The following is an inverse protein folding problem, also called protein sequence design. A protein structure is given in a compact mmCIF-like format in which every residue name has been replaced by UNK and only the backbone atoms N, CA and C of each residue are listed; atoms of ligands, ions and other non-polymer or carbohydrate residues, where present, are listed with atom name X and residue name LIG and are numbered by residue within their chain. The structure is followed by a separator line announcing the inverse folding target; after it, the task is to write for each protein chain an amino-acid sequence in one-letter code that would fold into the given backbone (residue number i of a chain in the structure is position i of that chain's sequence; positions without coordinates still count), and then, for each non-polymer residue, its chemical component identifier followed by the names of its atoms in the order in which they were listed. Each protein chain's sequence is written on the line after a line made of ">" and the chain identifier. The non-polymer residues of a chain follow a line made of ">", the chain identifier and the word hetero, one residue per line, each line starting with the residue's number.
data_IF_816660314130
#
_entry.id   IF_816660314130
#
_cell.length_a   1.000
_cell.length_b   1.000
_cell.length_c   1.000
_cell.angle_alpha   90.00
_cell.angle_beta   90.00
_cell.angle_gamma   90.00
#
_symmetry.space_group_name_H-M   'P 1'
#
loop_
_entity.id
_entity.type
_entity.pdbx_description
1 polymer ?
#
# COMPACT_ATOMS: atom_id res chain seq x y z
N UNK A 1 -2.11 39.56 10.62
CA UNK A 1 -0.64 38.30 10.78
C UNK A 1 -1.63 37.45 11.53
N UNK A 2 -1.64 36.04 10.64
CA UNK A 2 -2.13 35.14 11.00
C UNK A 2 -1.07 34.39 11.98
N UNK A 3 -1.81 33.80 12.95
CA UNK A 3 -1.54 32.97 14.15
C UNK A 3 -0.43 32.00 13.22
N UNK A 4 0.42 31.40 13.70
CA UNK A 4 1.74 30.34 13.87
C UNK A 4 1.54 28.82 14.65
N UNK A 5 0.36 28.57 14.71
CA UNK A 5 0.01 27.70 15.73
C UNK A 5 0.62 26.43 14.57
N UNK A 6 0.88 25.66 15.25
CA UNK A 6 1.43 24.07 14.98
C UNK A 6 1.54 22.96 13.86
N UNK A 7 2.94 23.65 13.86
CA UNK A 7 2.74 22.20 12.80
C UNK A 7 3.70 21.06 13.41
N UNK A 8 3.25 20.28 13.16
CA UNK A 8 3.15 18.75 14.04
C UNK A 8 4.37 18.54 14.50
N UNK A 9 4.87 18.27 15.51
CA UNK A 9 6.20 17.50 15.84
C UNK A 9 6.12 15.82 15.12
N UNK A 10 7.20 16.22 13.77
CA UNK A 10 6.96 14.41 13.18
C UNK A 10 7.61 13.62 14.32
N UNK A 11 7.17 13.05 15.32
CA UNK A 11 7.81 12.05 16.10
C UNK A 11 7.56 10.60 15.10
N UNK A 12 8.58 10.22 15.30
CA UNK A 12 9.03 8.69 15.02
C UNK A 12 7.76 8.10 15.15
N UNK A 13 6.86 8.61 15.55
CA UNK A 13 5.81 7.35 16.21
C UNK A 13 4.70 7.75 14.97
N UNK A 14 4.55 8.86 14.18
CA UNK A 14 3.77 9.28 13.00
C UNK A 14 4.00 8.04 12.18
N UNK A 15 5.36 7.10 12.50
CA UNK A 15 5.68 6.69 10.93
C UNK A 15 5.72 4.99 11.23
N UNK A 16 5.27 5.01 12.37
CA UNK A 16 5.48 3.55 13.12
C UNK A 16 4.94 2.40 12.12
N UNK A 17 3.87 2.88 12.12
CA UNK A 17 3.08 1.93 11.02
C UNK A 17 3.67 1.73 10.01
N UNK A 18 4.71 1.95 9.44
CA UNK A 18 5.27 2.00 8.20
C UNK A 18 5.94 0.50 8.03
N UNK A 19 6.50 0.03 9.83
CA UNK A 19 7.41 -1.11 9.84
C UNK A 19 7.10 -2.32 8.96
N UNK A 20 5.59 -3.14 9.06
CA UNK A 20 5.44 -3.81 8.09
C UNK A 20 4.86 -3.73 6.96
N UNK A 21 4.60 -2.21 6.09
CA UNK A 21 4.04 -2.43 5.05
C UNK A 21 4.73 -3.28 3.73
N UNK A 22 4.36 -3.86 2.83
CA UNK A 22 4.49 -4.35 1.92
C UNK A 22 4.84 -3.19 0.21
N UNK A 23 5.71 -3.49 -0.26
CA UNK A 23 6.01 -2.76 -1.67
C UNK A 23 4.98 -2.17 -2.30
N UNK A 24 4.22 -2.47 -2.57
CA UNK A 24 2.64 -1.80 -3.07
C UNK A 24 1.84 -1.00 -2.33
N UNK A 25 2.21 -0.73 -0.85
CA UNK A 25 1.85 0.24 0.28
C UNK A 25 2.94 1.26 0.65
N UNK A 26 4.19 0.96 0.36
CA UNK A 26 4.56 1.36 0.75
C UNK A 26 5.08 2.71 -0.76
N UNK A 27 4.59 2.35 -2.17
CA UNK A 27 4.37 2.80 -3.28
C UNK A 27 3.66 3.44 -3.39
N UNK A 28 2.29 3.08 -2.62
CA UNK A 28 1.34 4.39 -2.15
C UNK A 28 1.48 6.10 -1.33
N UNK A 29 2.40 5.60 -0.07
CA UNK A 29 3.22 6.44 0.41
C UNK A 29 3.98 7.42 -0.05
N UNK A 30 4.45 6.66 -0.83
CA UNK A 30 5.25 8.02 -1.87
C UNK A 30 4.55 9.03 -2.68
N UNK A 31 3.81 7.95 -3.81
CA UNK A 31 2.69 8.73 -4.47
C UNK A 31 1.91 9.26 -4.30
N UNK A 32 1.38 9.50 -2.86
CA UNK A 32 0.04 10.34 -2.14
C UNK A 32 0.42 12.09 -1.38
N UNK A 33 2.20 11.62 -1.77
CA UNK A 33 3.38 12.89 -1.48
C UNK A 33 3.38 13.63 -2.40
N UNK A 34 3.22 13.31 -3.84
CA UNK A 34 3.44 13.84 -4.90
C UNK A 34 2.64 15.17 -5.46
N UNK A 35 2.74 16.11 -5.57
CA UNK A 35 2.62 17.75 -5.99
C UNK A 35 1.44 17.57 -6.62
N UNK A 36 1.91 16.66 -7.97
CA UNK A 36 1.48 16.82 -9.42
C UNK A 36 0.19 15.40 -9.06
N UNK A 37 0.41 14.68 -8.53
CA UNK A 37 -0.51 13.46 -8.23
C UNK A 37 -1.46 14.40 -7.55
N UNK A 38 -1.67 15.12 -6.26
CA UNK A 38 -2.37 15.57 -5.31
C UNK A 38 -3.63 16.47 -6.04
N UNK A 39 -2.62 17.64 -7.61
CA UNK A 39 -3.30 17.92 -8.19
C UNK A 39 -4.09 17.54 -8.89
N UNK A 40 -3.30 16.14 -9.62
CA UNK A 40 -4.63 15.55 -10.89
C UNK A 40 -5.72 15.40 -9.61
N UNK A 41 -5.71 14.45 -8.93
CA UNK A 41 -6.58 13.90 -7.62
C UNK A 41 -7.76 15.22 -7.27
N UNK A 42 -7.28 16.23 -7.04
CA UNK A 42 -8.08 17.40 -7.02
C UNK A 42 -9.07 17.71 -8.06
N UNK A 43 -8.65 17.75 -9.05
CA UNK A 43 -9.33 18.13 -10.46
C UNK A 43 -10.22 16.64 -10.76
N UNK A 44 -10.17 15.51 -10.55
CA UNK A 44 -10.89 14.75 -10.75
C UNK A 44 -11.52 13.95 -9.53
N UNK A 45 -12.18 14.88 -8.64
CA UNK A 45 -12.64 14.92 -7.21
C UNK A 45 -13.98 14.24 -7.52
N UNK A 46 -14.47 15.32 -8.67
CA UNK A 46 -15.71 15.44 -9.14
C UNK A 46 -16.35 13.99 -9.92
N UNK A 47 -15.07 13.41 -10.24
CA UNK A 47 -15.11 12.12 -11.11
C UNK A 47 -16.24 10.81 -10.22
N UNK A 48 -17.44 10.46 -10.41
CA UNK A 48 -18.47 10.03 -9.26
C UNK A 48 -17.92 8.25 -9.50
N UNK A 49 -17.27 8.63 -8.45
CA UNK A 49 -16.89 6.94 -8.04
C UNK A 49 -18.41 6.53 -6.66
N UNK A 50 -18.93 5.50 -7.10
CA UNK A 50 -20.03 4.88 -6.35
C UNK A 50 -19.84 4.15 -5.35
N UNK A 51 -19.93 4.86 -3.58
CA UNK A 51 -19.33 3.96 -2.40
C UNK A 51 -20.79 2.94 -1.99
N UNK A 52 -20.97 2.03 -1.75
CA UNK A 52 -21.73 1.64 -1.04
C UNK A 52 -21.47 0.52 -0.26
N UNK A 53 -21.89 0.82 1.38
CA UNK A 53 -21.43 0.11 2.27
C UNK A 53 -22.53 -1.32 2.22
N UNK A 54 -21.71 -2.60 2.07
CA UNK A 54 -22.53 -3.66 2.16
C UNK A 54 -22.98 -3.87 3.33
N UNK A 55 -21.79 -4.15 4.25
CA UNK A 55 -21.97 -4.47 6.09
C UNK A 55 -20.92 -3.91 6.75
N UNK A 56 -20.60 -3.60 7.86
CA UNK A 56 -19.47 -3.11 8.81
C UNK A 56 -17.64 -3.85 8.20
N UNK A 57 -17.77 -4.60 7.48
CA UNK A 57 -16.56 -4.82 6.82
C UNK A 57 -16.23 -4.90 5.24
N UNK A 58 -17.40 -4.96 4.63
CA UNK A 58 -17.41 -5.11 3.41
C UNK A 58 -18.50 -3.68 2.84
N UNK A 59 -17.36 -2.95 2.00
CA UNK A 59 -17.50 -1.84 1.23
C UNK A 59 -17.37 -2.28 -0.51
N UNK A 60 -17.96 -1.92 -0.95
CA UNK A 60 -18.59 -1.66 -2.62
C UNK A 60 -17.55 -0.74 -3.27
N UNK A 61 -17.26 -0.80 -4.73
CA UNK A 61 -16.49 1.26 -5.21
C UNK A 61 -17.10 0.05 -6.21
N UNK A 62 -17.43 1.42 -7.06
CA UNK A 62 -17.95 1.10 -8.87
C UNK A 62 -17.73 2.56 -8.86
N UNK A 63 -16.19 2.92 -9.90
CA UNK A 63 -16.58 3.96 -10.67
C UNK A 63 -16.99 4.34 -11.95
N UNK A 64 -18.25 4.83 -12.22
CA UNK A 64 -18.89 5.22 -12.94
C UNK A 64 -18.54 6.10 -14.64
N UNK A 65 -17.21 5.61 -14.68
CA UNK A 65 -16.52 6.27 -15.70
C UNK A 65 -15.21 5.39 -15.76
N UNK A 66 -14.29 5.65 -17.06
CA UNK A 66 -13.01 4.99 -17.14
C UNK A 66 -12.16 6.10 -16.07
N UNK A 67 -11.25 5.90 -15.11
CA UNK A 67 -10.42 6.24 -14.89
C UNK A 67 -9.39 7.02 -15.34
N UNK A 68 -9.17 7.79 -16.47
CA UNK A 68 -8.35 7.34 -17.35
C UNK A 68 -6.81 8.58 -16.98
N UNK A 69 -7.15 9.28 -15.86
CA UNK A 69 -6.42 10.24 -15.21
C UNK A 69 -5.75 9.57 -13.98
N UNK A 70 -6.45 8.41 -13.22
CA UNK A 70 -5.66 7.41 -12.46
C UNK A 70 -4.90 6.28 -12.98
N UNK A 71 -5.15 6.27 -13.99
CA UNK A 71 -4.07 5.28 -14.68
C UNK A 71 -2.56 5.46 -15.11
N UNK A 72 -2.63 6.51 -15.51
CA UNK A 72 -1.27 7.47 -15.53
C UNK A 72 -0.17 7.25 -14.49
N UNK A 73 -1.30 7.28 -13.22
CA UNK A 73 -0.30 6.86 -12.10
C UNK A 73 -0.44 5.71 -11.38
N UNK A 74 -0.79 4.48 -12.62
CA UNK A 74 -1.26 2.95 -11.99
C UNK A 74 -1.99 2.87 -11.37
N UNK A 75 -2.96 3.45 -10.92
CA UNK A 75 -4.32 3.20 -10.50
C UNK A 75 -5.57 3.10 -11.19
N UNK A 76 -6.55 2.26 -10.39
CA UNK A 76 -7.94 2.07 -10.93
C UNK A 76 -8.37 3.02 -10.83
N UNK A 77 -8.26 3.92 -9.87
CA UNK A 77 -9.43 5.23 -9.44
C UNK A 77 -8.54 6.28 -8.64
N UNK A 78 -8.71 7.29 -8.37
CA UNK A 78 -7.78 8.49 -7.17
C UNK A 78 -8.57 7.48 -5.55
N UNK A 79 -7.61 7.26 -4.96
CA UNK A 79 -7.81 6.87 -3.88
C UNK A 79 -7.40 8.24 -2.60
N UNK A 80 -8.33 8.22 -1.91
CA UNK A 80 -8.13 9.71 -0.80
C UNK A 80 -6.81 9.64 -0.14
N UNK A 81 -6.38 10.52 -0.65
CA UNK A 81 -4.43 10.89 -0.42
C UNK A 81 -4.38 10.87 1.02
N UNK A 82 -4.96 11.76 2.29
CA UNK A 82 -5.13 11.81 3.38
C UNK A 82 -5.32 10.38 4.30
N UNK A 83 -5.24 9.37 3.66
CA UNK A 83 -5.00 7.57 3.89
C UNK A 83 -3.59 7.48 4.01
N UNK A 84 -3.33 6.80 5.05
CA UNK A 84 -1.72 6.21 4.75
C UNK A 84 -2.10 4.51 3.83
N UNK A 85 -0.78 3.94 3.98
CA UNK A 85 -0.79 2.88 2.92
C UNK A 85 -1.18 1.54 3.69
N UNK A 86 -2.17 1.80 4.75
CA UNK A 86 -2.88 0.51 5.33
C UNK A 86 -4.39 1.05 5.13
N UNK A 87 -4.48 1.84 5.35
CA UNK A 87 -6.29 2.68 5.00
C UNK A 87 -6.70 2.71 3.77
N UNK A 88 -5.83 3.59 3.44
CA UNK A 88 -6.24 3.86 1.91
C UNK A 88 -6.86 2.56 0.82
N UNK A 89 -7.58 2.89 0.08
CA UNK A 89 -8.27 1.65 -1.00
C UNK A 89 -7.50 2.15 -2.48
N UNK A 90 -6.39 1.82 -1.89
CA UNK A 90 -5.37 1.68 -2.98
C UNK A 90 -5.45 0.22 -3.70
N UNK A 91 -6.17 0.71 -4.82
CA UNK A 91 -6.12 -0.72 -6.38
C UNK A 91 -5.13 -0.27 -7.72
N UNK A 92 -4.43 -1.02 -7.45
CA UNK A 92 -2.95 -0.86 -8.42
C UNK A 92 -3.68 -1.09 -10.08
N UNK A 93 -3.68 -0.57 -10.95
CA UNK A 93 -3.93 -1.38 -12.48
C UNK A 93 -3.24 -2.25 -12.97
N UNK A 94 -3.81 -3.38 -13.45
CA UNK A 94 -3.40 -4.63 -14.34
C UNK A 94 -2.17 -4.13 -14.83
N UNK A 95 -1.53 -3.58 -15.31
CA UNK A 95 -0.14 -3.04 -15.23
C UNK A 95 1.06 -3.77 -14.21
N UNK A 96 0.43 -4.32 -12.97
CA UNK A 96 1.74 -4.51 -12.27
C UNK A 96 1.12 -5.68 -11.46
N UNK A 97 1.35 -6.64 -12.26
CA UNK A 97 0.29 -8.01 -11.78
C UNK A 97 1.24 -8.68 -10.23
N UNK A 98 2.64 -8.60 -10.40
CA UNK A 98 3.34 -9.44 -9.39
C UNK A 98 3.09 -9.20 -7.64
N UNK A 99 1.76 -8.40 -7.31
CA UNK A 99 1.05 -8.60 -6.11
C UNK A 99 -0.63 -8.83 -6.49
N UNK A 100 -0.68 -9.08 -7.21
CA UNK A 100 -2.37 -9.18 -7.46
C UNK A 100 -2.66 -10.93 -7.38
N UNK A 101 -3.16 -11.53 -6.69
CA UNK A 101 -3.72 -12.94 -7.36
C UNK A 101 -4.99 -13.37 -7.48
N UNK A 102 -5.03 -13.83 -8.74
CA UNK A 102 -6.02 -14.27 -9.41
C UNK A 102 -6.74 -15.30 -8.73
N UNK A 103 -8.01 -15.05 -8.67
CA UNK A 103 -8.76 -15.67 -8.17
C UNK A 103 -10.07 -16.15 -9.12
N UNK A 104 -10.26 -17.20 -8.91
CA UNK A 104 -11.79 -17.88 -9.91
C UNK A 104 -12.91 -18.26 -9.19
N UNK A 105 -13.94 -17.71 -9.07
CA UNK A 105 -15.24 -18.02 -8.02
C UNK A 105 -16.31 -19.09 -9.12
N UNK A 106 -16.32 -19.75 -8.42
CA UNK A 106 -17.40 -20.87 -9.21
C UNK A 106 -18.18 -21.13 -8.48
N UNK A 107 -19.31 -21.74 -8.91
CA UNK A 107 -20.64 -22.48 -8.11
C UNK A 107 -20.33 -23.40 -7.07
N UNK A 108 -20.27 -23.40 -5.55
CA UNK A 108 -20.53 -24.39 -4.75
C UNK A 108 -20.89 -26.02 -5.08
N UNK A 109 -20.13 -26.90 -6.03
CA UNK A 109 -20.81 -28.44 -5.76
C UNK A 109 -21.95 -29.24 -4.67
N UNK A 110 -21.16 -28.60 -3.48
CA UNK A 110 -21.68 -28.98 -2.47
C UNK A 110 -22.82 -28.08 -1.62
N UNK A 111 -23.39 -27.05 -2.60
CA UNK A 111 -24.52 -26.40 -2.15
C UNK A 111 -23.89 -25.48 -0.31
N UNK A 112 -22.55 -25.29 -0.28
CA UNK A 112 -21.83 -24.80 1.07
C UNK A 112 -20.50 -23.98 0.34
N UNK A 113 -20.62 -22.61 0.93
CA UNK A 113 -19.43 -21.66 1.00
C UNK A 113 -18.03 -22.45 1.50
N UNK A 114 -17.50 -22.58 0.63
CA UNK A 114 -15.60 -22.92 0.74
C UNK A 114 -15.11 -22.70 2.22
N UNK A 115 -14.36 -22.58 3.09
CA UNK A 115 -13.41 -22.37 3.93
C UNK A 115 -12.59 -21.10 3.52
N UNK A 116 -12.00 -20.53 2.62
CA UNK A 116 -11.79 -19.63 2.24
C UNK A 116 -12.72 -18.40 2.52
N UNK A 117 -13.49 -18.58 1.45
CA UNK A 117 -14.65 -17.40 1.62
C UNK A 117 -15.07 -17.24 3.13
N UNK A 118 -15.28 -18.31 3.67
CA UNK A 118 -16.05 -18.04 5.04
C UNK A 118 -15.10 -17.43 6.41
N UNK A 119 -13.43 -17.54 5.73
CA UNK A 119 -12.51 -16.72 6.67
C UNK A 119 -12.08 -15.59 6.13
N UNK A 120 -12.36 -15.48 4.70
CA UNK A 120 -12.33 -13.88 4.35
C UNK A 120 -13.93 -12.95 4.85
N UNK A 121 -14.52 -13.42 4.62
CA UNK A 121 -15.90 -12.96 5.05
C UNK A 121 -16.24 -12.37 6.28
N UNK A 122 -15.55 -13.53 7.53
CA UNK A 122 -15.89 -13.34 8.49
C UNK A 122 -14.45 -12.69 9.81
N UNK A 123 -13.21 -12.07 8.94
CA UNK A 123 -12.06 -11.75 9.79
C UNK A 123 -11.24 -10.91 9.09
N UNK A 124 -11.82 -10.64 7.78
CA UNK A 124 -11.15 -9.73 7.26
C UNK A 124 -12.07 -8.32 6.69
N UNK A 125 -11.66 -7.35 6.53
CA UNK A 125 -12.06 -6.13 6.11
C UNK A 125 -11.99 -6.40 4.09
N UNK A 126 -12.88 -5.78 3.52
CA UNK A 126 -13.04 -6.20 2.25
C UNK A 126 -13.68 -4.79 1.60
N UNK A 127 -12.78 -3.78 0.73
CA UNK A 127 -13.45 -3.36 -0.02
C UNK A 127 -13.48 -4.34 -1.72
N UNK A 128 -14.75 -4.34 -2.22
CA UNK A 128 -14.72 -4.56 -3.43
C UNK A 128 -14.77 -4.04 -4.43
N UNK A 129 -13.99 -3.52 -5.72
CA UNK A 129 -13.99 -2.75 -6.88
C UNK A 129 -14.68 -3.62 -7.99
N UNK A 130 -15.36 -3.18 -8.47
CA UNK A 130 -16.17 -3.05 -9.84
C UNK A 130 -16.07 -2.39 -10.85
N UNK A 131 -14.66 -2.34 -12.03
CA UNK A 131 -14.23 -1.47 -12.77
C UNK A 131 -15.58 -1.64 -14.02
N UNK A 132 -15.22 -0.36 -14.89
CA UNK A 132 -16.28 -0.02 -15.91
C UNK A 132 -15.95 -1.41 -16.90
N UNK A 133 -15.07 -1.90 -17.36
CA UNK A 133 -15.11 -3.04 -17.68
C UNK A 133 -15.81 -4.54 -17.26
N UNK A 134 -16.41 -4.15 -15.81
CA UNK A 134 -16.95 -5.10 -15.00
C UNK A 134 -16.23 -6.63 -14.89
N UNK A 135 -15.00 -5.93 -14.81
CA UNK A 135 -13.65 -6.93 -13.76
C UNK A 135 -14.19 -6.72 -12.63
N UNK A 136 -13.83 -7.69 -11.64
CA UNK A 136 -14.23 -7.75 -9.85
C UNK A 136 -12.68 -7.86 -9.62
N UNK A 137 -12.24 -6.96 -8.35
CA UNK A 137 -11.13 -6.47 -7.44
C UNK A 137 -11.48 -6.74 -6.50
N UNK A 138 -10.85 -7.26 -5.29
CA UNK A 138 -11.31 -7.36 -4.33
C UNK A 138 -9.41 -6.62 -3.61
N UNK A 139 -9.98 -5.76 -2.25
CA UNK A 139 -8.69 -5.63 -1.91
C UNK A 139 -9.17 -5.90 -0.03
N UNK A 140 -8.25 -6.84 0.69
CA UNK A 140 -8.73 -7.60 1.97
C UNK A 140 -7.64 -6.95 2.09
N UNK A 141 -8.19 -6.47 3.66
CA UNK A 141 -7.44 -6.01 4.76
C UNK A 141 -7.36 -6.87 6.33
N UNK A 142 -6.56 -7.14 6.47
CA UNK A 142 -6.24 -8.07 8.34
C UNK A 142 -4.41 -7.48 8.88
N UNK A 143 -4.82 -7.14 9.61
CA UNK A 143 -3.78 -6.93 10.88
C UNK A 143 -2.74 -6.26 10.25
N UNK A 144 -2.72 -5.23 9.42
CA UNK A 144 -1.88 -4.60 9.02
C UNK A 144 -1.26 -5.39 7.61
N UNK A 145 -1.99 -6.42 6.72
CA UNK A 145 -1.72 -7.11 6.24
C UNK A 145 -2.69 -6.38 4.82
N UNK A 146 -2.34 -5.85 3.72
CA UNK A 146 -3.17 -5.88 2.57
C UNK A 146 -3.24 -7.04 1.43
N UNK A 147 -4.20 -7.36 0.75
CA UNK A 147 -3.71 -8.11 -0.46
C UNK A 147 -4.89 -7.54 -1.43
N UNK A 148 -4.16 -7.18 -2.65
CA UNK A 148 -5.36 -7.10 -4.00
C UNK A 148 -5.70 -7.94 -4.64
N UNK A 149 -6.58 -8.91 -4.78
CA UNK A 149 -7.05 -9.78 -5.73
C UNK A 149 -7.84 -9.47 -6.99
N UNK A 150 -7.67 -10.34 -8.02
CA UNK A 150 -8.76 -10.50 -9.57
C UNK A 150 -9.49 -11.43 -9.08
N UNK A 151 -11.07 -11.31 -9.07
CA UNK A 151 -11.67 -12.11 -9.10
C UNK A 151 -12.15 -12.72 -10.91
N UNK A 152 -12.45 -13.43 -11.06
CA UNK A 152 -12.92 -14.24 -12.73
C UNK A 152 -13.83 -14.90 -12.38
N UNK A 153 -15.43 -15.45 -12.81
CA UNK A 153 -16.12 -16.22 -12.91
C UNK A 153 -17.68 -15.41 -12.22
N UNK A 154 -18.33 -15.93 -10.82
CA UNK A 154 -19.10 -15.53 -10.29
C UNK A 154 -18.74 -14.28 -9.28
N UNK A 155 -19.33 -13.38 -8.78
CA UNK A 155 -19.31 -12.54 -7.61
C UNK A 155 -19.22 -13.12 -6.22
N UNK A 156 -17.59 -13.13 -5.46
CA UNK A 156 -17.93 -13.49 -4.47
C UNK A 156 -18.70 -13.05 -3.60
N UNK A 157 -19.84 -11.90 -3.92
CA UNK A 157 -21.00 -11.77 -2.78
C UNK A 157 -22.00 -11.98 -3.87
N UNK A 158 -22.04 -13.05 -4.25
CA UNK A 158 -23.08 -13.72 -4.97
C UNK A 158 -24.27 -14.45 -3.45
N UNK A 159 -25.31 -14.62 -4.45
CA UNK A 159 -26.76 -15.18 -3.82
C UNK A 159 -26.25 -16.75 -3.31
N UNK A 160 -25.53 -16.98 -4.27
CA UNK A 160 -25.32 -18.65 -4.18
C UNK A 160 -24.13 -19.19 -3.61
N UNK A 161 -24.45 -20.69 -2.96
CA UNK A 161 -22.85 -20.84 -2.37
C UNK A 161 -21.57 -20.88 -3.30
N UNK A 162 -20.63 -19.69 -2.94
CA UNK A 162 -19.72 -20.35 -3.68
C UNK A 162 -18.31 -21.27 -3.42
N UNK A 163 -17.55 -21.33 -4.41
CA UNK A 163 -16.03 -22.21 -4.29
C UNK A 163 -15.26 -20.78 -4.90
N UNK A 164 -14.00 -20.84 -3.91
CA UNK A 164 -13.12 -20.17 -4.48
C UNK A 164 -11.34 -20.67 -4.75
N UNK A 165 -11.37 -20.77 -6.03
CA UNK A 165 -9.85 -21.21 -6.75
C UNK A 165 -8.94 -20.38 -6.85
N UNK A 166 -7.45 -20.65 -6.59
CA UNK A 166 -6.60 -19.59 -7.32
C UNK A 166 -6.11 -20.05 -8.63
N UNK A 167 -6.34 -18.87 -9.62
CA UNK A 167 -6.16 -18.85 -11.65
C UNK A 167 -4.61 -18.61 -11.54
N UNK A 168 -3.32 -19.70 -11.71
CA UNK A 168 -2.47 -19.42 -12.80
C UNK A 168 -2.21 -19.67 -14.45
N UNK A 169 -2.34 -18.75 -15.44
CA UNK A 169 -2.98 -18.31 -16.28
C UNK A 169 -1.27 -17.95 -17.18
N UNK A 170 -0.31 -17.82 -16.67
CA UNK A 170 0.76 -18.03 -17.00
C UNK A 170 1.84 -17.76 -17.11
N UNK A 171 2.51 -19.24 -17.26
CA UNK A 171 3.68 -20.07 -16.97
C UNK A 171 5.41 -19.31 -16.97
N UNK A 172 5.20 -18.19 -17.73
CA UNK A 172 6.12 -17.05 -17.50
C UNK A 172 6.62 -16.73 -15.65
N UNK A 173 5.44 -16.26 -15.51
CA UNK A 173 5.51 -15.85 -13.57
C UNK A 173 5.19 -16.59 -12.73
N UNK A 174 5.57 -18.34 -12.84
CA UNK A 174 4.65 -19.06 -11.85
C UNK A 174 5.45 -18.36 -10.72
N UNK A 175 6.52 -18.23 -10.55
CA UNK A 175 7.07 -18.14 -9.43
C UNK A 175 6.80 -17.10 -8.63
N UNK A 176 6.70 -15.93 -9.35
CA UNK A 176 5.92 -14.79 -8.76
C UNK A 176 4.30 -15.06 -8.44
N UNK A 177 3.63 -15.86 -9.04
CA UNK A 177 2.65 -15.77 -9.07
C UNK A 177 1.62 -16.91 -7.66
N UNK A 178 3.06 -18.02 -7.26
CA UNK A 178 3.21 -18.62 -5.94
C UNK A 178 3.85 -18.02 -4.97
N UNK A 179 4.26 -17.27 -5.25
CA UNK A 179 4.81 -15.63 -3.83
C UNK A 179 3.49 -15.07 -3.79
N UNK A 180 2.84 -14.54 -4.65
CA UNK A 180 1.70 -13.47 -4.53
C UNK A 180 0.63 -14.17 -3.56
N UNK A 181 0.51 -15.61 -3.70
CA UNK A 181 -0.53 -16.55 -3.69
C UNK A 181 0.10 -16.93 -1.65
N UNK A 182 1.52 -17.06 -1.88
CA UNK A 182 1.91 -17.45 -0.19
C UNK A 182 1.75 -16.67 0.68
N UNK A 183 2.14 -15.20 -0.08
CA UNK A 183 1.64 -13.84 0.77
C UNK A 183 0.73 -13.62 1.31
N UNK A 184 -0.88 -14.14 0.10
CA UNK A 184 -2.05 -13.85 0.54
C UNK A 184 -2.59 -14.88 1.76
N UNK A 185 -2.28 -15.78 1.70
CA UNK A 185 -2.42 -17.42 2.80
C UNK A 185 -1.90 -16.48 4.10
N UNK A 186 -0.75 -15.61 4.14
CA UNK A 186 -0.08 -15.12 5.52
C UNK A 186 -1.72 -14.37 6.16
N UNK A 187 -2.34 -13.67 5.47
CA UNK A 187 -3.37 -12.83 6.08
C UNK A 187 -4.66 -13.95 6.83
N UNK A 188 -4.78 -15.22 6.83
CA UNK A 188 -5.03 -16.01 7.60
C UNK A 188 -4.50 -16.34 8.81
N UNK A 189 -3.15 -15.97 9.16
CA UNK A 189 -2.40 -16.26 9.91
C UNK A 189 -2.74 -15.15 10.73
N UNK A 190 -2.27 -14.86 12.75
CA UNK A 190 -1.96 -14.33 13.25
C UNK A 190 -0.98 -13.14 12.69
N UNK A 191 -0.25 -12.13 12.48
CA UNK A 191 0.76 -11.64 12.36
C UNK A 191 1.36 -11.23 13.71
N UNK A 192 2.24 -12.01 13.69
CA UNK A 192 3.26 -11.48 14.89
C UNK A 192 4.01 -10.37 14.81
N UNK A 193 3.49 -9.28 15.99
CA UNK A 193 4.20 -8.22 16.08
C UNK A 193 5.49 -8.25 15.68
N UNK A 194 6.45 -8.11 14.61
CA UNK A 194 7.30 -7.43 14.44
C UNK A 194 8.03 -6.18 14.77
N UNK A 195 8.88 -6.56 16.09
CA UNK A 195 9.10 -5.06 16.67
C UNK A 195 10.19 -4.86 15.83
N UNK A 196 11.25 -5.68 15.02
CA UNK A 196 12.38 -5.69 13.78
C UNK A 196 12.19 -4.94 12.40
N UNK A 197 12.78 -3.97 12.04
CA UNK A 197 12.45 -3.15 11.03
C UNK A 197 13.03 -4.07 9.84
N UNK A 198 13.04 -4.50 8.60
CA UNK A 198 13.87 -5.24 7.74
C UNK A 198 14.79 -3.87 7.37
N UNK A 199 15.98 -4.37 6.66
CA UNK A 199 17.22 -3.58 5.98
C UNK A 199 15.77 -2.36 5.39
N UNK A 200 15.05 -2.68 4.25
CA UNK A 200 14.19 -2.14 3.45
C UNK A 200 13.50 -1.17 3.68
N UNK A 201 12.54 -1.87 4.55
CA UNK A 201 11.60 -0.97 5.56
C UNK A 201 12.14 0.14 6.11
N UNK A 202 13.04 -0.10 6.88
CA UNK A 202 13.77 0.90 7.50
C UNK A 202 14.93 2.38 6.22
N UNK A 203 15.09 1.84 5.57
CA UNK A 203 15.55 2.65 4.21
C UNK A 203 14.66 3.43 3.40
N UNK A 204 13.14 3.04 3.40
CA UNK A 204 12.28 3.32 2.85
C UNK A 204 11.49 4.14 3.73
N UNK A 205 11.29 4.11 5.20
CA UNK A 205 11.25 4.98 6.47
C UNK A 205 11.41 6.04 6.40
N UNK A 206 13.11 5.94 6.30
CA UNK A 206 14.19 7.19 6.33
C UNK A 206 13.87 7.84 5.22
N UNK A 207 13.58 7.56 4.21
CA UNK A 207 13.72 7.96 2.74
C UNK A 207 12.14 9.04 2.78
N UNK A 208 11.34 8.48 3.38
CA UNK A 208 10.02 8.97 3.82
C UNK A 208 9.95 10.56 4.74
N UNK A 209 10.87 10.16 5.78
CA UNK A 209 10.83 11.16 6.69
C UNK A 209 11.46 12.00 6.46
N UNK A 210 12.80 12.07 6.17
CA UNK A 210 13.43 12.92 5.29
C UNK A 210 13.18 13.64 3.63
N UNK A 211 12.15 12.77 2.85
CA UNK A 211 11.27 13.63 1.92
C UNK A 211 9.82 14.94 2.40
N UNK A 212 9.64 13.99 3.70
CA UNK A 212 8.61 15.09 4.40
C UNK A 212 9.20 16.51 5.02
N UNK A 213 10.67 16.16 5.91
CA UNK A 213 11.13 16.60 6.22
C UNK A 213 11.49 17.69 5.33
N UNK A 214 11.87 17.43 4.41
CA UNK A 214 12.58 18.63 3.26
C UNK A 214 11.85 19.59 2.93
N UNK A 215 10.47 19.18 2.23
CA UNK A 215 9.21 19.66 2.00
C UNK A 215 8.96 20.39 3.51
N UNK A 216 8.70 20.44 4.17
CA UNK A 216 8.51 21.43 5.51
C UNK A 216 9.69 22.13 5.73
N UNK A 217 10.95 22.12 5.07
CA UNK A 217 12.34 23.32 5.14
C UNK A 217 13.28 22.98 5.94
N UNK A 218 12.74 21.52 6.86
CA UNK A 218 13.85 21.38 7.55
C UNK A 218 15.44 20.79 7.18
N UNK A 219 16.19 21.42 8.14
CA UNK A 219 17.58 20.98 7.31
C UNK A 219 17.84 19.58 7.65
N UNK A 220 19.15 19.28 6.96
CA UNK A 220 19.76 17.82 7.47
C UNK A 220 19.94 17.48 8.81
N UNK A 221 20.49 18.81 9.43
CA UNK A 221 20.92 18.12 11.14
C UNK A 221 19.12 17.77 11.43
N UNK A 222 18.06 18.96 11.77
CA UNK A 222 16.32 18.25 12.13
C UNK A 222 16.36 17.11 11.64
N UNK A 223 16.41 16.49 9.90
CA UNK A 223 15.93 15.23 9.71
C UNK A 223 16.81 14.09 10.44
N UNK A 224 18.23 14.60 10.88
CA UNK A 224 19.04 13.76 11.51
C UNK A 224 18.58 13.71 12.95
N UNK A 225 18.15 14.30 13.74
CA UNK A 225 17.55 14.07 15.18
C UNK A 225 16.32 13.45 15.04
N UNK A 226 15.67 13.71 13.80
CA UNK A 226 13.97 13.22 14.12
C UNK A 226 14.41 11.34 13.71
N UNK A 227 15.42 11.57 12.73
CA UNK A 227 15.63 10.16 12.60
C UNK A 227 16.43 9.04 13.68
N UNK A 228 17.22 9.77 13.73
CA UNK A 228 18.40 8.96 14.50
C UNK A 228 18.08 9.61 16.73
N UNK A 229 17.49 10.47 16.62
CA UNK A 229 17.64 10.90 17.73
C UNK A 229 18.48 11.86 18.22
N UNK A 230 18.51 12.79 18.83
CA UNK A 230 19.02 14.37 19.69
C UNK A 230 20.99 13.70 19.60
N UNK A 231 20.71 13.00 20.44
CA UNK A 231 22.24 12.53 21.47
C UNK A 231 23.74 12.13 20.08
N UNK A 232 23.02 11.03 19.78
CA UNK A 232 23.67 9.93 18.28
C UNK A 232 23.68 11.51 17.29
N UNK A 233 22.79 12.17 17.19
CA UNK A 233 23.07 13.41 15.99
C UNK A 233 24.59 14.32 16.55
N UNK A 234 24.33 14.49 17.43
CA UNK A 234 25.04 15.78 17.91
C UNK A 234 26.36 15.13 18.10
N UNK A 235 26.42 13.42 18.80
CA UNK A 235 28.06 12.91 18.40
C UNK A 235 28.63 12.83 17.56
N UNK A 236 27.74 12.55 16.55
CA UNK A 236 28.68 12.31 15.06
C UNK A 236 28.59 13.61 14.16
N UNK A 237 27.84 14.71 14.48
CA UNK A 237 27.85 16.11 13.34
C UNK A 237 28.82 16.66 13.75
N UNK A 238 29.48 16.28 14.92
CA UNK A 238 30.70 17.44 15.10
C UNK A 238 31.96 16.34 14.86
N UNK A 239 31.86 15.15 14.34
CA UNK A 239 33.07 14.17 13.73
C UNK A 239 33.45 15.06 12.27
N UNK A 240 34.47 14.98 11.86
CA UNK A 240 35.08 14.95 10.70
C UNK A 240 34.85 14.08 10.09
N UNK A 241 34.10 13.46 9.98
CA UNK A 241 33.17 12.15 8.91
C UNK A 241 31.54 12.72 8.41
N UNK A 242 31.75 12.79 7.16
CA UNK A 242 30.75 13.16 6.22
C UNK A 242 29.44 12.45 6.49
N UNK A 243 29.84 11.32 6.97
CA UNK A 243 29.10 9.80 6.94
C UNK A 243 27.12 10.10 7.52
N UNK A 244 27.17 10.64 8.24
CA UNK A 244 25.47 10.72 9.33
C UNK A 244 25.14 11.87 7.52
N UNK A 245 25.59 13.25 7.35
CA UNK A 245 25.08 14.26 6.75
C UNK A 245 25.32 13.34 4.91
N UNK A 246 26.18 12.27 4.65
CA UNK A 246 25.64 12.21 3.63
C UNK A 246 24.48 11.24 3.73
N UNK A 247 24.26 10.06 4.60
CA UNK A 247 23.09 9.38 4.58
C UNK A 247 21.86 10.09 4.48
N UNK A 248 21.84 11.19 5.21
CA UNK A 248 20.75 12.30 5.28
C UNK A 248 20.43 12.38 3.52
N UNK A 249 21.66 12.91 3.43
CA UNK A 249 21.47 13.72 1.78
C UNK A 249 21.08 12.28 0.71
N UNK A 250 21.30 11.20 1.40
CA UNK A 250 21.30 9.51 0.19
C UNK A 250 19.72 10.01 0.54
N UNK A 251 19.03 9.35 1.80
CA UNK A 251 17.65 9.18 2.03
C UNK A 251 16.88 10.84 1.62
N UNK A 252 17.22 11.94 1.53
CA UNK A 252 16.24 13.01 0.84
C UNK A 252 16.49 12.60 -0.97
N UNK A 253 17.71 12.32 -1.34
CA UNK A 253 17.58 12.11 -2.62
C UNK A 253 16.68 10.86 -3.13
N UNK A 254 16.91 10.30 -2.34
CA UNK A 254 15.54 8.38 -2.77
C UNK A 254 14.46 8.71 -2.05
N UNK A 255 13.67 9.59 -1.64
CA UNK A 255 12.81 9.71 -0.49
C UNK A 255 12.08 10.82 -2.50
N UNK A 256 12.70 11.83 -2.72
CA UNK A 256 12.70 12.34 -3.91
C UNK A 256 11.89 11.52 -5.50
N UNK A 257 13.35 11.15 -5.03
CA UNK A 257 13.12 9.66 -6.44
C UNK A 257 12.07 9.33 -6.24
N UNK A 258 11.48 8.18 -5.30
CA UNK A 258 10.50 7.29 -5.05
C UNK A 258 8.86 8.36 -5.12
N UNK A 259 8.78 9.97 -5.02
CA UNK A 259 8.02 10.57 -4.54
C UNK A 259 7.62 11.09 -6.29
N UNK A 260 8.90 11.56 -7.54
CA UNK A 260 8.25 11.38 -8.46
C UNK A 260 8.73 10.37 -9.54
N UNK A 261 8.03 9.46 -9.21
CA UNK A 261 7.71 8.38 -10.39
C UNK A 261 8.54 7.29 -9.60
N UNK A 262 9.27 7.40 -9.11
CA UNK A 262 10.11 5.73 -8.49
C UNK A 262 9.68 5.29 -7.79
N UNK A 263 8.42 5.12 -7.90
CA UNK A 263 7.65 4.02 -6.54
C UNK A 263 7.20 3.45 -7.38
N UNK A 264 6.86 2.97 -9.33
CA UNK A 264 6.42 1.96 -9.15
C UNK A 264 7.74 0.84 -9.74
N UNK A 265 8.46 1.06 -9.36
CA UNK A 265 9.85 -0.02 -8.92
C UNK A 265 9.64 -0.85 -7.65
N UNK A 266 8.51 -0.08 -6.57
CA UNK A 266 8.06 -0.99 -5.57
C UNK A 266 7.10 -1.76 -5.94
N UNK A 267 6.41 -1.71 -7.06
CA UNK A 267 4.90 -2.60 -7.64
C UNK A 267 5.75 -3.58 -8.26
N UNK A 268 7.24 -3.81 -8.72
CA UNK A 268 7.30 -4.72 -9.22
C UNK A 268 8.22 -5.73 -8.30
N UNK A 269 9.14 -5.26 -7.01
CA UNK A 269 9.45 -6.11 -5.97
C UNK A 269 8.54 -6.88 -5.54
N UNK A 270 8.87 -7.99 -5.09
CA UNK A 270 8.42 -9.01 -4.44
C UNK A 270 8.38 -8.73 -2.94
N UNK A 271 7.08 -9.31 -2.22
CA UNK A 271 7.02 -8.99 -1.06
C UNK A 271 7.99 -9.79 -0.63
N UNK A 272 9.05 -9.47 0.03
CA UNK A 272 9.92 -10.04 1.26
C UNK A 272 8.88 -10.71 2.45
N UNK A 273 9.42 -12.29 1.81
CA UNK A 273 9.20 -13.13 3.36
C UNK A 273 10.02 -12.96 4.20
N UNK A 274 9.22 -12.41 5.85
CA UNK A 274 10.05 -12.31 7.04
C UNK A 274 11.21 -13.62 7.10
N UNK A 275 12.10 -13.46 6.94
CA UNK A 275 13.16 -14.47 7.46
C UNK A 275 12.54 -14.89 9.03
N UNK A 276 11.81 -15.64 9.09
CA UNK A 276 11.50 -16.82 9.75
C UNK A 276 13.11 -17.22 10.73
N UNK A 277 14.15 -16.53 11.32
CA UNK A 277 14.92 -17.27 11.52
C UNK A 277 14.84 -17.05 13.29
#
# INVERSE_FOLDING_TARGET
>A
MPDTSEIPQSSLSHYAYTQALPPCRWAWEFLRRNNQFLADAALDANNKVSIRRVSSDIKLIAPQTVQTNAEKWGLAFFPDPARNGYEAEVFWSSLHPRHQVNVQVSPSATGRNCNIYKQVIRSCQITHLIDPGRNEHLLIKRYGQVIQARCSGLSLLSPVPVQVGFLISETGELRASFRALHNALQIFRTCPKTDRWTRTNLSLRNALIAYDCMTAGRSIRETAIIIYGRERTSAEWKSPGRALKDQIRRSRKKGRDLVNGGYTRLLEMPRSAGTQQ
#
